data_IF_295884518183
#
_entry.id   IF_295884518183
#
_cell.length_a   1.000
_cell.length_b   1.000
_cell.length_c   1.000
_cell.angle_alpha   90.00
_cell.angle_beta   90.00
_cell.angle_gamma   90.00
#
_symmetry.space_group_name_H-M   'P 1'
#
loop_
_entity.id
_entity.type
_entity.pdbx_description
1 polymer ?
#
# COMPACT_ATOMS: atom_id res chain seq x y z
N UNK A 1 -1.44 -19.59 24.83
CA UNK A 1 -0.92 -20.30 23.73
C UNK A 1 -1.79 -20.89 22.81
N UNK A 2 -3.49 -20.82 23.29
CA UNK A 2 -4.05 -21.32 22.44
C UNK A 2 -4.71 -20.45 21.31
N UNK A 3 -4.33 -18.88 21.19
CA UNK A 3 -4.82 -18.38 20.31
C UNK A 3 -3.78 -18.54 18.71
N UNK A 4 -2.49 -18.86 19.20
CA UNK A 4 -1.78 -18.81 18.04
C UNK A 4 -2.17 -20.16 17.06
N UNK A 5 -2.39 -21.40 17.91
CA UNK A 5 -2.94 -22.22 17.02
C UNK A 5 -3.54 -22.50 16.47
N UNK A 6 -5.08 -21.78 16.50
CA UNK A 6 -6.38 -21.39 16.59
C UNK A 6 -6.06 -20.48 14.91
N UNK A 7 -5.16 -19.52 14.80
CA UNK A 7 -4.75 -18.36 13.29
C UNK A 7 -4.03 -19.63 12.59
N UNK A 8 -3.12 -20.48 12.89
CA UNK A 8 -2.38 -21.24 12.29
C UNK A 8 -2.99 -22.77 11.67
N UNK A 9 -4.23 -23.08 12.02
CA UNK A 9 -5.04 -24.04 11.25
C UNK A 9 -5.86 -23.85 10.87
N UNK A 10 -6.54 -22.11 10.74
CA UNK A 10 -7.72 -21.88 10.08
C UNK A 10 -6.80 -21.12 8.48
N UNK A 11 -5.59 -21.15 8.17
CA UNK A 11 -4.80 -20.26 7.47
C UNK A 11 -5.09 -18.79 7.67
N UNK A 12 -4.92 -17.87 8.40
CA UNK A 12 -5.25 -17.03 9.14
C UNK A 12 -4.04 -16.12 9.82
N UNK A 13 -2.60 -16.59 8.90
CA UNK A 13 -1.59 -15.99 8.92
C UNK A 13 -1.67 -14.15 8.82
N UNK A 14 -1.00 -13.90 9.37
CA UNK A 14 -1.41 -12.05 9.18
C UNK A 14 -0.26 -11.92 7.94
N UNK A 15 0.15 -12.38 7.52
CA UNK A 15 1.64 -12.36 6.47
C UNK A 15 0.55 -12.67 5.10
N UNK A 16 -0.59 -13.28 4.91
CA UNK A 16 -0.99 -14.22 3.59
C UNK A 16 -1.84 -13.42 3.17
N UNK A 17 -2.60 -12.04 3.28
CA UNK A 17 -2.73 -11.25 2.66
C UNK A 17 -1.68 -10.41 1.74
N UNK A 18 -0.92 -10.24 2.53
CA UNK A 18 0.36 -9.86 1.71
C UNK A 18 1.65 -10.28 0.54
N UNK A 19 1.55 -11.67 1.11
CA UNK A 19 2.15 -12.23 0.40
C UNK A 19 0.85 -12.73 -1.39
N UNK A 20 0.04 -12.67 -1.23
CA UNK A 20 -1.14 -12.81 -1.96
C UNK A 20 -1.04 -11.54 -2.68
N UNK A 21 -0.57 -10.36 -2.06
CA UNK A 21 -0.74 -9.37 -3.07
C UNK A 21 0.80 -8.89 -3.70
N UNK A 22 1.81 -9.82 -3.08
CA UNK A 22 3.12 -9.81 -3.83
C UNK A 22 2.96 -10.87 -5.03
N UNK A 23 2.24 -11.79 -5.00
CA UNK A 23 2.15 -12.71 -5.89
C UNK A 23 1.64 -12.11 -6.87
N UNK A 24 0.81 -11.37 -7.13
CA UNK A 24 0.24 -10.42 -7.89
C UNK A 24 0.97 -9.43 -8.73
N UNK A 25 1.75 -8.88 -7.58
CA UNK A 25 2.92 -8.31 -8.42
C UNK A 25 4.01 -9.13 -9.51
N UNK A 26 4.10 -10.52 -8.80
CA UNK A 26 4.75 -11.35 -9.93
C UNK A 26 3.96 -11.61 -11.18
N UNK A 27 2.88 -11.93 -10.78
CA UNK A 27 2.16 -12.77 -12.20
C UNK A 27 1.72 -11.14 -13.18
N UNK A 28 1.47 -10.32 -12.87
CA UNK A 28 0.68 -9.23 -13.77
C UNK A 28 2.09 -7.96 -14.61
N UNK A 29 2.81 -7.63 -13.88
CA UNK A 29 4.56 -7.04 -14.52
C UNK A 29 5.19 -8.42 -14.79
N UNK A 30 5.61 -9.36 -14.51
CA UNK A 30 6.73 -10.05 -15.02
C UNK A 30 6.42 -11.22 -15.90
N UNK A 31 5.05 -11.76 -15.73
CA UNK A 31 4.21 -12.75 -16.62
C UNK A 31 2.94 -12.16 -17.46
N UNK A 32 2.93 -10.60 -17.58
CA UNK A 32 1.86 -10.50 -18.35
C UNK A 32 0.65 -10.68 -18.50
N UNK A 33 0.33 -11.36 -17.25
CA UNK A 33 -1.18 -11.66 -17.38
C UNK A 33 -1.74 -11.03 -15.83
N UNK A 34 -2.83 -9.72 -16.50
CA UNK A 34 -2.92 -8.77 -15.57
C UNK A 34 -4.10 -9.13 -15.18
N UNK A 35 -4.99 -10.19 -15.99
CA UNK A 35 -6.21 -10.94 -15.29
C UNK A 35 -6.22 -11.97 -13.76
N UNK A 36 -4.79 -12.12 -13.80
CA UNK A 36 -4.51 -13.42 -12.88
C UNK A 36 -4.32 -12.49 -11.22
N UNK A 37 -3.06 -11.26 -11.89
CA UNK A 37 -2.89 -10.48 -10.92
C UNK A 37 -4.02 -9.84 -10.28
N UNK A 38 -5.17 -9.26 -11.03
CA UNK A 38 -6.05 -8.68 -10.48
C UNK A 38 -7.04 -9.71 -9.47
N UNK A 39 -7.48 -11.18 -10.08
CA UNK A 39 -7.81 -12.06 -8.75
C UNK A 39 -7.17 -11.85 -7.76
N UNK A 40 -5.73 -12.25 -7.75
CA UNK A 40 -4.98 -12.65 -6.37
C UNK A 40 -4.95 -10.95 -5.91
N UNK A 41 -4.90 -10.06 -6.25
CA UNK A 41 -5.61 -8.99 -5.44
C UNK A 41 -6.83 -8.79 -4.57
N UNK A 42 -7.61 -8.81 -5.48
CA UNK A 42 -8.99 -8.87 -5.16
C UNK A 42 -8.92 -10.17 -4.13
N UNK A 43 -8.44 -10.97 -4.01
CA UNK A 43 -8.22 -12.23 -2.79
C UNK A 43 -7.01 -11.67 -1.59
N UNK A 44 -6.26 -10.87 -1.95
CA UNK A 44 -5.60 -10.09 -0.64
C UNK A 44 -6.40 -9.22 0.04
N UNK A 45 -7.09 -8.47 -0.76
CA UNK A 45 -7.79 -7.58 -0.37
C UNK A 45 -8.96 -7.81 0.25
N UNK A 46 -10.04 -8.81 0.20
CA UNK A 46 -10.92 -9.46 0.63
C UNK A 46 -10.39 -10.02 1.93
N UNK A 47 -9.11 -10.86 2.17
CA UNK A 47 -8.49 -11.10 3.09
C UNK A 47 -8.36 -10.35 4.39
N UNK A 48 -7.35 -9.18 4.03
CA UNK A 48 -7.19 -8.32 5.26
C UNK A 48 -8.38 -7.72 5.64
N UNK A 49 -9.16 -7.45 5.06
CA UNK A 49 -10.92 -7.30 6.00
C UNK A 49 -11.16 -7.60 7.07
N UNK A 50 -10.90 -9.40 6.93
CA UNK A 50 -11.20 -10.20 8.06
C UNK A 50 -9.61 -10.02 9.04
N UNK A 51 -8.75 -9.12 8.56
CA UNK A 51 -7.64 -9.75 9.96
C UNK A 51 -7.77 -8.27 10.81
N UNK A 52 -7.60 -8.52 12.11
CA UNK A 52 -7.64 -7.42 12.63
C UNK A 52 -6.06 -6.93 13.03
N UNK A 53 -5.33 -6.90 12.35
CA UNK A 53 -3.99 -6.66 11.70
C UNK A 53 -4.04 -4.98 10.94
N UNK A 54 -3.82 -3.78 11.91
CA UNK A 54 -3.22 -2.66 10.83
C UNK A 54 -2.21 -2.66 10.16
N UNK A 55 -0.83 -3.31 10.90
CA UNK A 55 0.30 -3.38 9.96
C UNK A 55 -0.12 -4.20 8.47
N UNK A 56 -0.71 -5.63 8.77
CA UNK A 56 -0.80 -6.18 7.47
C UNK A 56 -1.87 -5.42 6.51
N UNK A 57 -2.57 -4.88 7.00
CA UNK A 57 -3.56 -4.05 6.28
C UNK A 57 -3.08 -3.53 5.42
N UNK A 58 -2.01 -2.26 5.87
CA UNK A 58 -1.67 -1.45 5.19
C UNK A 58 -0.59 -1.80 4.69
N UNK A 59 0.38 -3.21 4.42
CA UNK A 59 1.10 -3.60 3.42
C UNK A 59 0.43 -4.35 2.74
N UNK A 60 -1.05 -4.82 2.30
CA UNK A 60 -1.56 -5.49 1.80
C UNK A 60 -2.16 -4.68 0.81
N UNK A 61 -3.08 -3.57 0.84
CA UNK A 61 -3.33 -2.39 0.63
C UNK A 61 -2.08 -1.50 -0.32
N UNK A 62 -0.85 -1.21 0.46
CA UNK A 62 0.46 -0.55 -0.42
C UNK A 62 0.69 -1.50 -1.59
N UNK A 63 0.95 -2.69 -1.20
CA UNK A 63 1.01 -3.43 -2.73
C UNK A 63 -0.02 -3.85 -3.78
N UNK A 64 -1.23 -3.70 -3.26
CA UNK A 64 -2.21 -3.93 -4.08
C UNK A 64 -3.04 -3.04 -5.35
N UNK A 65 -2.57 -1.85 -4.29
CA UNK A 65 -3.06 -0.26 -4.97
C UNK A 65 -1.72 0.27 -5.90
N UNK A 66 -0.74 -0.07 -5.19
CA UNK A 66 0.60 1.24 -5.26
C UNK A 66 1.23 0.27 -6.59
N UNK A 67 1.68 -1.01 -6.47
CA UNK A 67 1.94 -2.21 -7.55
C UNK A 67 1.62 -3.15 -8.79
N UNK A 68 0.06 -3.02 -7.92
CA UNK A 68 -1.06 -3.92 -9.05
C UNK A 68 -1.50 -3.34 -9.90
N UNK A 69 -2.75 -2.93 -9.15
CA UNK A 69 -4.10 -2.26 -9.67
C UNK A 69 -3.88 -0.59 -10.65
N UNK A 70 -2.82 -0.27 -10.20
CA UNK A 70 -2.33 1.20 -10.59
C UNK A 70 -2.03 0.45 -12.15
N UNK A 71 -2.28 -0.54 -12.51
CA UNK A 71 -1.63 -0.79 -13.57
C UNK A 71 -3.03 -1.15 -14.64
N UNK A 72 -3.95 -1.09 -14.20
CA UNK A 72 -6.01 -2.29 -14.19
C UNK A 72 -6.92 -1.64 -13.54
N UNK A 73 -6.41 -0.59 -13.13
CA UNK A 73 -8.18 -0.10 -12.86
C UNK A 73 -7.64 1.55 -12.95
N UNK A 74 -8.69 2.62 -13.22
CA UNK A 74 -8.53 3.94 -13.30
C UNK A 74 -7.40 4.60 -12.16
N UNK A 75 -6.93 5.26 -11.99
CA UNK A 75 -5.92 5.96 -11.10
C UNK A 75 -6.67 6.79 -9.84
N UNK A 76 -7.85 7.20 -10.35
CA UNK A 76 -8.40 7.91 -9.09
C UNK A 76 -9.17 6.95 -8.46
N UNK A 77 -9.46 5.75 -8.61
CA UNK A 77 -9.34 4.47 -7.70
C UNK A 77 -8.71 4.19 -6.34
N UNK A 78 -7.16 3.98 -6.94
CA UNK A 78 -5.83 3.91 -5.98
C UNK A 78 -5.82 4.97 -5.51
N UNK A 79 -6.35 6.37 -5.50
CA UNK A 79 -5.73 7.44 -4.55
C UNK A 79 -6.19 7.23 -3.26
N UNK A 80 -7.60 7.24 -2.78
CA UNK A 80 -7.85 7.28 -1.72
C UNK A 80 -7.31 6.01 -0.78
N UNK A 81 -7.48 4.55 -1.07
CA UNK A 81 -6.41 3.35 -0.53
C UNK A 81 -5.05 4.14 0.06
N UNK A 82 -4.48 4.47 -1.19
CA UNK A 82 -3.10 4.91 -0.52
C UNK A 82 -2.67 6.03 0.41
N UNK A 83 -3.69 6.81 0.70
CA UNK A 83 -4.00 7.75 1.49
C UNK A 83 -3.95 7.36 2.94
N UNK A 84 -5.04 5.93 2.79
CA UNK A 84 -5.41 5.44 4.31
C UNK A 84 -4.07 4.96 4.39
N UNK A 85 -3.30 4.05 3.53
CA UNK A 85 -1.88 3.38 3.87
C UNK A 85 -0.86 4.07 4.55
N UNK A 86 -0.83 5.46 3.91
CA UNK A 86 -0.08 6.71 4.11
C UNK A 86 -0.33 6.72 6.10
N UNK A 87 -1.73 7.49 6.40
CA UNK A 87 -2.12 7.62 7.55
C UNK A 87 -2.17 6.23 8.63
N UNK A 88 -2.55 5.39 8.43
CA UNK A 88 -2.51 4.06 8.71
C UNK A 88 -1.37 3.41 9.02
N UNK A 89 -0.46 3.68 8.28
CA UNK A 89 1.14 3.31 8.67
C UNK A 89 1.71 4.18 9.53
N UNK A 90 1.34 5.29 9.52
CA UNK A 90 2.49 6.52 10.33
C UNK A 90 1.53 5.98 11.73
N UNK A 91 0.16 5.68 11.77
CA UNK A 91 -0.32 5.98 12.95
C UNK A 91 0.00 4.18 14.04
N UNK A 92 0.43 3.04 12.95
CA UNK A 92 0.80 2.37 13.48
C UNK A 92 2.19 1.91 13.57
N UNK A 93 3.12 2.82 13.23
CA UNK A 93 4.56 2.96 12.75
C UNK A 93 5.29 2.12 12.10
N UNK A 94 4.50 1.58 11.40
CA UNK A 94 5.24 0.87 9.87
C UNK A 94 5.13 2.24 8.99
N UNK A 95 6.52 3.11 9.18
CA UNK A 95 7.02 3.85 8.76
C UNK A 95 7.32 3.58 7.35
N UNK A 96 7.52 2.42 6.81
CA UNK A 96 8.86 2.17 5.73
C UNK A 96 7.11 1.98 5.08
N UNK A 97 6.34 1.42 5.13
CA UNK A 97 4.96 1.56 4.40
C UNK A 97 4.32 2.62 4.12
N UNK A 98 4.17 3.27 4.97
CA UNK A 98 3.67 4.63 4.78
C UNK A 98 4.51 5.56 3.71
N UNK A 99 5.94 5.89 3.96
CA UNK A 99 6.99 6.43 2.96
C UNK A 99 6.71 5.67 1.61
N UNK A 100 6.66 4.56 1.19
CA UNK A 100 6.31 4.03 0.10
C UNK A 100 5.22 4.56 -0.54
N UNK A 101 4.19 4.91 -0.25
CA UNK A 101 3.07 5.50 -0.50
C UNK A 101 3.67 6.60 -1.36
N UNK A 102 4.61 7.14 -0.64
CA UNK A 102 5.04 8.72 -0.84
C UNK A 102 5.19 8.50 -2.16
N UNK A 103 6.06 7.95 -2.80
CA UNK A 103 6.78 7.87 -3.95
C UNK A 103 5.62 6.92 -5.15
N UNK A 104 4.55 6.20 -4.35
CA UNK A 104 3.47 6.24 -5.48
C UNK A 104 2.57 6.61 -6.13
N UNK A 105 2.54 7.53 -5.03
CA UNK A 105 1.67 8.68 -5.42
C UNK A 105 1.81 9.70 -6.34
N UNK A 106 3.39 10.11 -5.83
CA UNK A 106 4.42 10.99 -6.70
C UNK A 106 4.40 10.71 -7.98
N UNK A 107 4.72 8.86 -8.21
CA UNK A 107 5.11 8.51 -9.96
C UNK A 107 3.31 8.97 -10.21
N UNK A 108 2.24 8.88 -9.55
CA UNK A 108 1.07 8.98 -10.07
C UNK A 108 0.59 10.42 -10.85
N UNK A 109 1.41 11.62 -9.96
CA UNK A 109 1.11 12.65 -9.89
C UNK A 109 1.66 12.88 -11.48
N UNK A 110 2.72 12.64 -11.71
CA UNK A 110 3.75 12.51 -12.97
C UNK A 110 2.84 12.06 -13.92
N UNK A 111 2.56 10.96 -13.63
CA UNK A 111 1.50 10.24 -15.03
C UNK A 111 0.70 10.64 -15.21
N UNK A 112 -0.35 11.57 -14.25
CA UNK A 112 -1.55 11.94 -14.63
C UNK A 112 -1.58 13.85 -14.93
N UNK A 113 -0.53 14.50 -14.88
CA UNK A 113 0.29 15.81 -15.19
C UNK A 113 -0.50 16.50 -14.08
N UNK A 114 -0.55 16.29 -12.63
CA UNK A 114 -1.12 17.24 -11.91
C UNK A 114 -0.19 18.56 -11.89
N UNK A 115 -0.99 19.31 -11.87
CA UNK A 115 -0.69 20.73 -11.58
C UNK A 115 0.54 20.79 -10.47
N UNK A 116 1.61 21.24 -10.52
CA UNK A 116 2.75 21.67 -9.30
C UNK A 116 2.49 22.25 -8.43
N UNK A 117 1.73 23.33 -8.46
CA UNK A 117 0.87 23.87 -7.61
C UNK A 117 -0.07 23.33 -6.34
N UNK A 118 -0.67 21.88 -7.46
CA UNK A 118 -1.44 21.00 -6.51
C UNK A 118 -0.34 20.02 -5.86
N UNK A 119 1.08 19.61 -5.88
CA UNK A 119 1.87 19.19 -5.66
C UNK A 119 2.71 19.66 -4.25
N UNK A 120 3.03 20.99 -4.71
CA UNK A 120 3.61 22.02 -3.30
C UNK A 120 2.96 21.77 -2.35
N UNK A 121 1.41 22.11 -2.23
CA UNK A 121 0.45 21.85 -1.03
C UNK A 121 0.74 20.10 -0.53
N UNK A 122 0.80 19.33 -1.23
CA UNK A 122 1.28 17.76 -0.92
C UNK A 122 2.50 17.73 -0.01
N UNK A 123 3.25 17.70 -0.42
CA UNK A 123 4.85 18.34 -0.19
C UNK A 123 4.77 18.84 1.26
N UNK A 124 4.30 19.70 1.26
CA UNK A 124 4.31 20.56 2.26
C UNK A 124 3.93 20.02 3.68
N UNK A 125 2.54 19.03 2.97
CA UNK A 125 2.29 17.99 4.63
C UNK A 125 3.12 16.71 4.94
N UNK A 126 3.73 16.45 3.61
CA UNK A 126 4.82 15.37 4.10
C UNK A 126 6.19 16.20 4.76
N UNK A 127 6.20 17.36 4.34
CA UNK A 127 7.64 17.95 4.97
C UNK A 127 7.99 17.94 6.52
N UNK A 128 6.29 18.24 7.37
CA UNK A 128 6.22 18.42 8.70
C UNK A 128 6.51 17.09 9.52
N UNK A 129 6.10 15.83 8.29
CA UNK A 129 6.23 14.52 9.26
C UNK A 129 7.75 13.96 9.04
N UNK A 130 8.42 14.26 7.91
CA UNK A 130 10.08 14.28 7.87
C UNK A 130 10.64 14.70 9.03
N UNK A 131 10.11 16.35 9.72
CA UNK A 131 10.77 17.23 10.94
C UNK A 131 10.16 16.54 12.21
N UNK A 132 9.05 15.94 11.97
CA UNK A 132 8.34 15.13 13.28
C UNK A 132 9.36 14.05 13.69
N UNK A 133 10.02 13.36 12.25
CA UNK A 133 10.73 11.72 12.50
C UNK A 133 12.27 12.41 12.57
N UNK A 134 12.84 13.93 12.97
CA UNK A 134 13.70 14.67 12.81
C UNK A 134 15.09 13.72 11.60
N UNK A 135 13.71 13.48 10.69
CA UNK A 135 14.64 13.71 9.08
C UNK A 135 15.18 14.75 8.82
N UNK A 136 16.03 15.32 8.20
CA UNK A 136 16.86 16.04 7.94
C UNK A 136 17.60 16.47 6.96
N UNK A 137 17.76 17.36 6.22
CA UNK A 137 18.39 17.11 4.59
C UNK A 137 20.01 17.24 5.35
N UNK A 138 20.19 16.09 4.90
CA UNK A 138 21.66 15.80 5.20
C UNK A 138 22.59 17.19 3.79
N UNK A 139 23.09 17.93 4.30
CA UNK A 139 24.07 19.24 3.59
C UNK A 139 25.08 18.75 3.34
#
# INVERSE_FOLDING_TARGET
IDGVNDALTKGRCNITPAALASLAMVIGPILGDWDSARLYTDYALKMHLTMNDKASATRTTLISYGMVLNNIVPYESCKQPLLDVYSGGMAAGDVYAAMCVVVFYLDLCFLTAKPLEGLDADFSRWKKVCEDFNQHKIS
#
